data_IF_729851358993
#
_entry.id   IF_729851358993
#
_cell.length_a   1.000
_cell.length_b   1.000
_cell.length_c   1.000
_cell.angle_alpha   90.00
_cell.angle_beta   90.00
_cell.angle_gamma   90.00
#
_symmetry.space_group_name_H-M   'P 1'
#
loop_
_entity.id
_entity.type
_entity.pdbx_description
1 polymer ?
#
# COMPACT_ATOMS: atom_id res chain seq x y z
N UNK A 1 -19.09 -65.94 -57.58
CA UNK A 1 -19.27 -65.14 -58.88
C UNK A 1 -19.90 -63.94 -58.94
N UNK A 2 -19.41 -63.31 -59.66
CA UNK A 2 -19.90 -61.34 -59.61
C UNK A 2 -21.80 -61.29 -60.15
N UNK A 3 -22.64 -61.17 -59.18
CA UNK A 3 -23.48 -60.06 -60.26
C UNK A 3 -23.78 -59.16 -59.75
N UNK A 4 -23.69 -58.18 -60.60
CA UNK A 4 -24.41 -56.66 -60.05
C UNK A 4 -25.63 -56.40 -61.49
N UNK A 5 -26.45 -55.61 -60.95
CA UNK A 5 -27.79 -54.96 -61.43
C UNK A 5 -28.54 -54.86 -60.65
N UNK A 6 -29.12 -53.64 -60.25
CA UNK A 6 -29.96 -52.42 -60.88
C UNK A 6 -31.63 -52.50 -60.12
N UNK A 7 -31.64 -51.28 -60.23
CA UNK A 7 -33.01 -51.06 -60.04
C UNK A 7 -33.30 -50.88 -58.55
N UNK A 8 -34.15 -49.59 -58.04
CA UNK A 8 -35.01 -49.17 -58.63
C UNK A 8 -35.56 -47.30 -57.66
N UNK A 9 -35.96 -46.68 -58.47
CA UNK A 9 -36.87 -45.37 -57.75
C UNK A 9 -38.56 -45.95 -57.30
N UNK A 10 -38.91 -45.53 -56.37
CA UNK A 10 -40.31 -44.65 -56.37
C UNK A 10 -40.50 -44.70 -54.88
N UNK A 11 -41.05 -43.46 -54.53
CA UNK A 11 -42.04 -42.93 -53.78
C UNK A 11 -43.26 -43.41 -52.60
N UNK A 12 -43.13 -42.73 -51.43
CA UNK A 12 -44.55 -43.19 -50.43
C UNK A 12 -44.12 -42.66 -49.45
N UNK A 13 -44.14 -41.76 -48.86
CA UNK A 13 -44.91 -40.78 -48.36
C UNK A 13 -45.57 -41.37 -47.05
N UNK A 14 -45.86 -40.20 -46.23
CA UNK A 14 -46.37 -40.20 -44.73
C UNK A 14 -47.63 -41.18 -44.63
N UNK A 15 -48.37 -41.66 -42.92
CA UNK A 15 -48.14 -40.34 -41.93
C UNK A 15 -48.77 -41.28 -41.18
N UNK A 16 -48.58 -40.97 -39.38
CA UNK A 16 -49.53 -41.12 -38.27
C UNK A 16 -49.47 -42.43 -37.54
N UNK A 17 -49.50 -42.45 -36.04
CA UNK A 17 -49.36 -43.09 -35.13
C UNK A 17 -48.60 -43.88 -34.31
N UNK A 18 -47.93 -42.53 -33.13
CA UNK A 18 -48.72 -42.65 -31.96
C UNK A 18 -48.31 -43.65 -30.99
N UNK A 19 -48.25 -43.43 -29.34
CA UNK A 19 -48.21 -43.62 -28.14
C UNK A 19 -46.90 -44.16 -28.04
N UNK A 20 -46.44 -43.10 -27.10
CA UNK A 20 -46.04 -43.71 -25.46
C UNK A 20 -45.70 -45.56 -24.72
N UNK A 21 -45.00 -45.58 -24.39
CA UNK A 21 -45.10 -46.30 -22.96
C UNK A 21 -43.43 -46.19 -22.05
N UNK A 22 -43.89 -46.22 -20.90
CA UNK A 22 -42.58 -45.97 -20.58
C UNK A 22 -41.72 -47.19 -19.92
N UNK A 23 -40.60 -47.63 -19.72
CA UNK A 23 -39.95 -48.27 -18.09
C UNK A 23 -38.46 -49.52 -18.74
N UNK A 24 -37.98 -48.86 -18.23
CA UNK A 24 -37.05 -49.64 -16.94
C UNK A 24 -35.52 -50.06 -17.38
N UNK A 25 -34.31 -50.21 -16.80
CA UNK A 25 -33.28 -50.94 -16.31
C UNK A 25 -32.26 -51.23 -17.12
N UNK A 26 -31.20 -50.36 -17.62
CA UNK A 26 -29.94 -51.57 -16.93
C UNK A 26 -29.09 -52.99 -17.76
N UNK A 27 -28.14 -52.68 -18.11
CA UNK A 27 -27.07 -52.79 -18.34
C UNK A 27 -25.68 -52.70 -19.29
N UNK A 28 -24.72 -51.96 -18.74
CA UNK A 28 -23.21 -52.04 -19.22
C UNK A 28 -23.08 -53.03 -20.81
N UNK A 29 -22.83 -52.05 -21.68
CA UNK A 29 -21.61 -52.74 -21.97
C UNK A 29 -20.44 -51.25 -23.16
N UNK A 30 -19.53 -51.19 -22.77
CA UNK A 30 -18.70 -50.17 -23.64
C UNK A 30 -18.36 -50.34 -24.85
N UNK A 31 -18.23 -49.77 -25.84
CA UNK A 31 -17.42 -49.90 -27.13
C UNK A 31 -17.37 -48.14 -27.41
N UNK A 32 -16.14 -48.11 -27.31
CA UNK A 32 -15.25 -46.73 -28.02
C UNK A 32 -16.42 -46.44 -29.64
N UNK A 33 -16.78 -44.85 -29.92
CA UNK A 33 -16.85 -44.45 -31.10
C UNK A 33 -17.31 -42.89 -30.66
N UNK A 34 -16.10 -42.19 -31.89
CA UNK A 34 -15.72 -40.70 -31.21
C UNK A 34 -16.89 -40.56 -32.08
N UNK A 35 -17.83 -39.15 -31.81
CA UNK A 35 -18.29 -37.94 -32.64
C UNK A 35 -19.23 -37.36 -32.40
N UNK A 36 -19.14 -36.38 -30.95
CA UNK A 36 -19.81 -35.56 -30.78
C UNK A 36 -19.30 -33.67 -31.13
N UNK A 37 -19.61 -33.50 -31.99
CA UNK A 37 -19.57 -31.40 -32.31
C UNK A 37 -20.44 -31.12 -31.29
N UNK A 38 -19.30 -31.07 -30.44
CA UNK A 38 -19.71 -29.86 -29.40
C UNK A 38 -19.38 -28.32 -30.06
N UNK A 39 -20.64 -27.91 -30.05
CA UNK A 39 -20.79 -26.51 -30.25
C UNK A 39 -20.51 -25.86 -28.98
N UNK A 40 -19.80 -25.03 -28.91
CA UNK A 40 -19.05 -24.51 -28.14
C UNK A 40 -19.69 -22.93 -28.68
N UNK A 41 -20.69 -22.60 -28.17
CA UNK A 41 -21.17 -21.24 -28.08
C UNK A 41 -20.33 -20.12 -27.01
N UNK A 42 -18.95 -20.00 -27.30
CA UNK A 42 -18.45 -19.24 -26.67
C UNK A 42 -19.18 -17.99 -27.06
N UNK A 43 -19.69 -17.52 -26.27
CA UNK A 43 -20.23 -16.19 -26.00
C UNK A 43 -19.49 -15.39 -25.15
N UNK A 44 -18.42 -15.05 -25.63
CA UNK A 44 -17.52 -14.13 -25.10
C UNK A 44 -18.28 -12.50 -24.97
N UNK A 45 -18.83 -12.66 -23.93
CA UNK A 45 -19.34 -11.15 -23.50
C UNK A 45 -17.70 -10.56 -23.38
N UNK A 46 -17.82 -9.55 -24.46
CA UNK A 46 -16.76 -8.38 -23.86
C UNK A 46 -17.30 -7.79 -23.35
N UNK A 47 -16.89 -7.74 -22.05
CA UNK A 47 -17.33 -6.58 -21.36
C UNK A 47 -16.02 -5.25 -21.04
N UNK A 48 -16.64 -4.92 -21.88
CA UNK A 48 -15.71 -3.29 -22.34
C UNK A 48 -16.00 -2.59 -20.93
N UNK A 49 -15.03 -2.83 -20.51
CA UNK A 49 -14.48 -1.17 -19.12
C UNK A 49 -15.46 -0.79 -17.87
N UNK A 50 -16.43 -2.12 -17.69
CA UNK A 50 -17.02 -1.59 -16.71
C UNK A 50 -16.54 -1.16 -15.39
N UNK A 51 -16.13 0.40 -15.00
CA UNK A 51 -14.96 0.81 -14.20
C UNK A 51 -16.00 0.57 -13.21
N UNK A 52 -17.13 0.23 -12.83
CA UNK A 52 -17.38 0.11 -11.50
C UNK A 52 -15.89 0.74 -10.19
N UNK A 53 -16.53 1.84 -9.72
CA UNK A 53 -15.34 1.76 -8.41
C UNK A 53 -15.87 0.56 -7.60
N UNK A 54 -14.29 0.02 -8.08
CA UNK A 54 -13.68 -1.24 -6.60
C UNK A 54 -13.41 -0.03 -5.73
N UNK A 55 -13.58 0.71 -5.01
CA UNK A 55 -13.05 1.63 -3.87
C UNK A 55 -12.60 0.10 -2.96
N UNK A 56 -11.51 0.31 -2.64
CA UNK A 56 -10.81 -0.09 -1.64
C UNK A 56 -10.72 -2.05 -1.63
N UNK A 57 -11.05 -2.63 -2.07
CA UNK A 57 -11.77 -3.75 -2.45
C UNK A 57 -10.40 -4.83 -2.02
N UNK A 58 -9.34 -4.34 -2.62
CA UNK A 58 -8.27 -5.33 -3.17
C UNK A 58 -7.00 -4.42 -2.09
N UNK A 59 -6.08 -4.92 -1.37
CA UNK A 59 -4.80 -4.10 -0.93
C UNK A 59 -3.94 -3.98 -2.13
N UNK A 60 -2.68 -2.95 -1.50
CA UNK A 60 -1.96 -2.23 -2.49
C UNK A 60 -0.63 -3.36 -2.86
N UNK A 61 -0.27 -2.99 -4.54
CA UNK A 61 0.85 -4.14 -4.66
C UNK A 61 2.06 -3.45 -4.12
N UNK A 62 3.13 -4.43 -3.80
CA UNK A 62 4.54 -4.12 -3.51
C UNK A 62 5.22 -3.56 -5.04
N UNK A 63 5.44 -2.02 -4.65
CA UNK A 63 6.34 -1.11 -5.88
C UNK A 63 7.83 -1.00 -6.01
N UNK A 64 8.28 -0.74 -4.31
CA UNK A 64 9.25 -0.71 -4.39
C UNK A 64 9.88 -2.22 -3.18
N UNK A 65 11.27 -2.34 -3.71
CA UNK A 65 11.94 -3.31 -2.97
C UNK A 65 11.95 -3.77 -1.62
N UNK A 66 11.81 -4.78 -1.07
CA UNK A 66 11.61 -4.95 0.74
C UNK A 66 12.32 -6.29 0.79
N UNK A 67 13.75 -5.88 2.08
CA UNK A 67 14.25 -7.32 2.86
C UNK A 67 13.16 -7.35 3.97
N UNK A 68 12.99 -8.43 4.28
CA UNK A 68 12.58 -9.45 5.23
C UNK A 68 13.74 -10.01 5.80
N UNK A 69 13.74 -8.60 7.21
CA UNK A 69 15.09 -9.13 8.00
C UNK A 69 15.04 -10.34 8.75
N UNK A 70 13.74 -10.24 9.97
CA UNK A 70 13.83 -11.55 10.82
C UNK A 70 12.82 -12.76 10.37
N UNK A 71 13.37 -12.96 9.35
CA UNK A 71 12.95 -14.50 9.08
C UNK A 71 10.77 -14.56 8.90
N UNK A 72 10.39 -13.24 9.37
CA UNK A 72 8.60 -13.05 9.26
C UNK A 72 8.53 -12.62 7.81
N UNK A 73 7.74 -13.24 7.14
CA UNK A 73 7.05 -12.42 5.76
C UNK A 73 5.64 -11.74 5.85
N UNK A 74 5.59 -10.64 4.81
CA UNK A 74 3.63 -10.43 5.07
C UNK A 74 2.68 -11.17 3.87
N UNK A 75 2.17 -11.48 3.58
CA UNK A 75 1.36 -11.95 2.32
C UNK A 75 1.40 -10.76 1.55
N UNK A 76 1.76 -10.34 0.39
CA UNK A 76 1.74 -9.73 -0.85
C UNK A 76 1.19 -10.27 -2.00
N UNK A 77 0.42 -9.12 -2.94
CA UNK A 77 -0.08 -9.38 -3.83
C UNK A 77 1.15 -9.41 -5.09
N UNK A 78 0.73 -10.51 -5.57
CA UNK A 78 1.63 -11.20 -6.64
C UNK A 78 2.92 -12.02 -6.24
N UNK A 79 3.76 -12.47 -6.60
CA UNK A 79 4.87 -13.70 -6.60
C UNK A 79 6.00 -12.99 -7.09
N UNK A 80 7.09 -12.89 -6.59
CA UNK A 80 8.58 -12.30 -6.69
C UNK A 80 8.70 -13.08 -8.21
N UNK A 81 9.35 -11.77 -9.32
CA UNK A 81 9.84 -12.46 -10.18
C UNK A 81 8.50 -12.93 -11.79
N UNK A 82 7.25 -12.31 -10.91
CA UNK A 82 6.32 -12.53 -12.07
C UNK A 82 5.79 -11.42 -13.01
N UNK A 83 5.66 -11.37 -14.36
CA UNK A 83 5.05 -10.52 -15.41
C UNK A 83 4.04 -10.15 -14.58
N UNK A 84 4.11 -8.65 -14.46
CA UNK A 84 2.71 -7.99 -14.17
C UNK A 84 1.44 -8.24 -14.72
N UNK A 85 0.41 -8.47 -14.07
CA UNK A 85 -1.00 -8.75 -14.35
C UNK A 85 -1.62 -6.87 -15.03
N UNK A 86 -1.59 -6.03 -15.58
CA UNK A 86 -2.37 -5.01 -15.71
C UNK A 86 -4.02 -5.18 -16.72
N UNK A 87 -4.49 -5.93 -16.83
CA UNK A 87 -5.86 -6.23 -17.16
C UNK A 87 -6.68 -5.24 -16.26
N UNK A 88 -6.92 -4.88 -15.37
CA UNK A 88 -8.00 -3.47 -14.55
C UNK A 88 -7.36 -2.50 -15.60
N UNK A 89 -7.95 -1.43 -14.64
CA UNK A 89 -8.50 0.08 -14.75
C UNK A 89 -7.10 0.70 -14.75
N UNK A 90 -7.29 1.65 -16.08
CA UNK A 90 -5.44 2.27 -15.75
C UNK A 90 -6.14 3.98 -16.22
N UNK A 91 -5.30 4.77 -15.94
CA UNK A 91 -5.99 6.15 -16.27
C UNK A 91 -4.25 6.80 -17.37
N UNK A 92 -4.41 7.55 -17.82
CA UNK A 92 -3.46 8.44 -18.99
C UNK A 92 -3.21 9.28 -17.70
N UNK A 93 -1.45 9.36 -17.93
CA UNK A 93 -0.63 10.54 -17.38
C UNK A 93 0.26 11.16 -17.77
N UNK A 94 0.53 12.38 -17.47
CA UNK A 94 1.53 13.10 -18.34
C UNK A 94 2.13 14.30 -16.98
N UNK A 95 2.13 13.96 -16.42
CA UNK A 95 3.25 14.90 -15.26
C UNK A 95 2.35 15.02 -13.98
N UNK A 96 3.16 16.19 -13.30
CA UNK A 96 2.99 16.64 -12.20
C UNK A 96 2.96 18.24 -12.30
N UNK A 97 1.74 18.74 -11.58
CA UNK A 97 2.09 20.45 -11.88
C UNK A 97 3.28 20.92 -10.36
N UNK A 98 2.87 22.11 -10.43
CA UNK A 98 4.29 22.89 -9.86
C UNK A 98 3.85 22.05 -7.64
N UNK A 99 2.36 22.01 -7.57
CA UNK A 99 1.97 22.15 -6.66
C UNK A 99 1.37 20.89 -5.87
N UNK A 100 2.37 19.80 -7.21
CA UNK A 100 2.48 18.22 -6.75
C UNK A 100 0.75 17.42 -7.43
N UNK A 101 0.33 18.36 -7.82
CA UNK A 101 -0.93 17.69 -8.36
C UNK A 101 -1.16 17.30 -9.50
N UNK A 102 -1.50 15.98 -9.58
CA UNK A 102 -1.23 14.93 -10.73
C UNK A 102 -1.99 15.58 -12.40
N UNK A 103 -0.91 15.35 -13.33
CA UNK A 103 -1.57 15.65 -14.54
C UNK A 103 -2.11 14.10 -15.24
N UNK A 104 -3.56 14.04 -15.08
CA UNK A 104 -4.02 12.51 -15.62
C UNK A 104 -5.22 12.77 -15.55
N UNK A 105 -6.21 11.52 -16.17
CA UNK A 105 -7.51 11.56 -16.23
C UNK A 105 -7.98 9.71 -16.59
N UNK A 106 -9.33 9.69 -16.07
CA UNK A 106 -9.78 8.33 -16.59
C UNK A 106 -9.63 8.09 -18.08
N UNK A 107 -9.69 7.10 -18.90
CA UNK A 107 -10.38 6.87 -19.86
C UNK A 107 -11.71 7.06 -20.15
N UNK A 108 -12.00 7.95 -21.08
CA UNK A 108 -13.92 7.82 -21.44
C UNK A 108 -14.16 6.02 -21.85
N UNK A 109 -15.52 5.95 -21.20
CA UNK A 109 -16.00 4.19 -21.06
C UNK A 109 -16.37 4.16 -22.90
N UNK A 110 -16.78 5.06 -23.41
CA UNK A 110 -17.59 5.56 -24.88
C UNK A 110 -16.60 5.18 -25.76
N UNK A 111 -15.76 5.99 -25.55
CA UNK A 111 -14.11 5.86 -26.21
C UNK A 111 -12.67 6.62 -25.72
N UNK A 112 -11.87 5.11 -25.50
CA UNK A 112 -11.24 5.25 -24.99
C UNK A 112 -9.79 6.24 -25.20
N UNK A 113 -10.26 6.67 -26.43
CA UNK A 113 -9.30 7.66 -26.99
C UNK A 113 -9.35 9.15 -26.67
N UNK A 114 -10.55 9.36 -25.40
CA UNK A 114 -10.67 10.63 -24.72
C UNK A 114 -10.34 9.87 -23.10
N UNK A 115 -10.19 11.60 -22.47
CA UNK A 115 -10.62 11.73 -21.59
C UNK A 115 -12.08 11.73 -20.83
N UNK A 116 -12.62 10.64 -19.73
CA UNK A 116 -13.95 10.70 -19.24
C UNK A 116 -14.62 11.91 -18.59
N UNK A 117 -15.47 12.41 -19.55
CA UNK A 117 -16.30 13.60 -19.61
C UNK A 117 -17.67 13.65 -18.62
N UNK A 118 -17.95 12.37 -18.18
CA UNK A 118 -19.05 11.66 -16.86
C UNK A 118 -20.28 12.15 -17.83
N UNK A 119 -20.40 11.60 -19.05
CA UNK A 119 -21.43 11.75 -19.92
C UNK A 119 -21.91 10.54 -20.41
N UNK A 120 -22.43 9.86 -19.99
CA UNK A 120 -22.57 8.39 -20.98
C UNK A 120 -23.60 8.18 -22.20
N UNK A 121 -23.07 7.22 -23.05
CA UNK A 121 -23.01 6.81 -24.61
C UNK A 121 -22.64 7.95 -25.19
N UNK A 122 -21.42 9.31 -24.95
CA UNK A 122 -20.88 10.05 -25.52
C UNK A 122 -19.58 9.82 -25.77
N UNK A 123 -18.95 9.62 -27.26
CA UNK A 123 -17.34 9.42 -27.14
C UNK A 123 -17.39 10.88 -27.41
N UNK A 124 -17.16 11.67 -26.90
CA UNK A 124 -16.68 13.16 -26.79
C UNK A 124 -15.84 13.39 -25.47
N UNK A 125 -14.98 14.44 -25.51
CA UNK A 125 -14.47 14.73 -23.91
C UNK A 125 -13.36 15.79 -24.88
N UNK A 126 -12.22 15.68 -23.37
CA UNK A 126 -10.86 16.13 -23.75
C UNK A 126 -10.05 15.01 -24.36
N UNK A 127 -9.31 15.33 -25.20
CA UNK A 127 -7.85 14.26 -26.05
C UNK A 127 -6.87 14.26 -24.52
N UNK A 128 -6.77 13.06 -24.60
CA UNK A 128 -6.02 12.74 -23.20
C UNK A 128 -4.71 13.25 -23.71
N UNK A 129 -3.71 14.26 -22.95
CA UNK A 129 -2.59 14.78 -22.99
C UNK A 129 -1.26 13.93 -22.66
N UNK A 130 -1.71 12.59 -22.47
CA UNK A 130 -0.12 12.08 -21.78
C UNK A 130 0.24 10.89 -22.67
N UNK A 131 1.74 10.50 -22.07
CA UNK A 131 2.75 9.75 -23.04
C UNK A 131 2.59 8.39 -22.44
N UNK A 132 1.86 8.51 -21.08
CA UNK A 132 2.29 7.04 -19.93
C UNK A 132 0.73 6.39 -19.52
N UNK A 133 0.31 5.30 -19.42
CA UNK A 133 -0.68 5.28 -18.98
C UNK A 133 0.02 4.37 -17.51
N UNK A 134 -1.13 4.72 -16.64
CA UNK A 134 -1.18 3.73 -15.23
C UNK A 134 -2.16 3.21 -14.61
N UNK A 135 -2.03 1.85 -14.51
CA UNK A 135 -2.41 1.01 -13.82
C UNK A 135 -2.94 1.15 -12.86
N UNK A 136 -4.37 1.01 -11.87
CA UNK A 136 -4.76 0.88 -10.33
C UNK A 136 -4.34 0.28 -9.68
N UNK A 137 -3.92 0.60 -8.98
CA UNK A 137 -2.87 -0.47 -7.63
C UNK A 137 -4.20 -1.49 -6.87
N UNK A 138 -5.29 -0.57 -6.48
CA UNK A 138 -5.94 -1.25 -5.54
C UNK A 138 -7.19 -2.11 -7.02
N UNK A 139 -6.91 -2.41 -8.06
CA UNK A 139 -7.62 -3.20 -8.80
C UNK A 139 -7.28 -4.73 -8.65
N UNK A 140 -8.69 -5.23 -8.58
CA UNK A 140 -8.50 -6.84 -8.82
C UNK A 140 -7.43 -7.51 -9.78
N UNK A 141 -7.45 -7.02 -11.19
CA UNK A 141 -6.92 -7.43 -12.27
C UNK A 141 -5.51 -7.08 -12.40
N UNK A 142 -4.89 -5.98 -11.71
CA UNK A 142 -4.13 -5.33 -11.44
C UNK A 142 -3.21 -6.15 -10.53
N UNK A 143 -1.74 -6.52 -10.72
CA UNK A 143 -1.49 -7.54 -9.97
C UNK A 143 0.16 -7.27 -10.00
N UNK A 144 0.89 -6.50 -9.49
CA UNK A 144 2.71 -7.01 -9.53
C UNK A 144 3.12 -7.06 -8.25
N UNK A 145 4.49 -6.89 -8.36
CA UNK A 145 5.36 -7.30 -6.95
C UNK A 145 7.14 -6.77 -7.61
N UNK A 146 6.96 -5.73 -6.95
CA UNK A 146 8.90 -5.80 -7.01
C UNK A 146 9.46 -6.70 -5.89
N UNK A 147 10.81 -6.67 -6.24
CA UNK A 147 11.77 -7.60 -5.68
C UNK A 147 11.82 -8.14 -4.24
N UNK A 148 12.09 -9.04 -3.47
CA UNK A 148 11.66 -9.33 -2.45
C UNK A 148 13.21 -10.12 -1.41
N UNK A 149 14.07 -9.66 -0.67
CA UNK A 149 14.65 -10.01 -0.47
C UNK A 149 14.53 -10.46 0.90
N UNK A 150 15.79 -11.62 0.90
CA UNK A 150 16.01 -12.36 2.30
C UNK A 150 16.69 -12.01 2.65
N UNK A 151 17.22 -11.66 4.05
CA UNK A 151 18.33 -11.66 4.66
C UNK A 151 18.74 -12.63 5.15
N UNK A 152 20.08 -13.00 4.53
CA UNK A 152 21.23 -14.36 5.32
C UNK A 152 22.09 -14.10 6.48
N UNK A 153 21.86 -12.66 7.22
CA UNK A 153 22.20 -12.55 8.58
C UNK A 153 21.75 -11.12 8.60
N UNK A 154 22.60 -10.82 10.14
CA UNK A 154 22.03 -9.20 10.73
C UNK A 154 21.89 -7.80 9.21
N UNK A 155 20.41 -7.94 9.30
CA UNK A 155 20.46 -6.22 8.91
C UNK A 155 20.43 -5.18 9.78
N UNK A 156 21.57 -3.89 8.88
CA UNK A 156 21.65 -3.26 9.48
C UNK A 156 20.92 -1.68 8.44
N UNK A 157 19.70 -1.07 9.48
CA UNK A 157 19.17 -0.09 8.51
C UNK A 157 19.99 1.45 8.38
N UNK A 158 19.74 1.70 7.44
CA UNK A 158 20.64 3.03 6.90
C UNK A 158 19.73 4.40 7.07
N UNK A 159 18.75 4.09 6.37
CA UNK A 159 17.73 5.26 6.75
C UNK A 159 16.19 5.29 7.45
N UNK A 160 16.31 6.10 8.35
CA UNK A 160 14.77 6.13 9.01
C UNK A 160 13.90 7.03 8.80
N UNK A 161 12.31 7.05 8.27
CA UNK A 161 11.75 8.02 7.77
C UNK A 161 10.38 8.47 9.08
N UNK A 162 10.31 9.13 9.58
CA UNK A 162 8.79 9.38 10.20
C UNK A 162 7.96 10.21 9.89
N UNK A 163 8.19 9.87 8.22
CA UNK A 163 7.22 10.94 8.06
C UNK A 163 7.10 12.72 8.21
N UNK A 164 6.30 13.49 6.92
CA UNK A 164 6.63 14.71 6.78
C UNK A 164 5.51 15.20 8.19
N UNK A 165 4.77 14.57 8.16
CA UNK A 165 3.31 15.12 9.44
C UNK A 165 3.84 14.98 10.78
N UNK A 166 4.77 14.31 11.31
CA UNK A 166 5.41 14.70 13.25
C UNK A 166 6.30 15.88 12.99
N UNK A 167 6.59 16.17 11.71
CA UNK A 167 8.29 16.72 11.74
C UNK A 167 7.20 18.43 11.58
N UNK A 168 6.17 18.50 10.59
CA UNK A 168 5.63 19.84 10.22
C UNK A 168 4.66 20.51 10.58
N UNK A 169 3.84 19.73 11.97
CA UNK A 169 2.86 20.18 12.34
C UNK A 169 2.01 20.09 13.31
N UNK A 170 1.65 21.79 13.50
CA UNK A 170 1.31 21.33 15.34
C UNK A 170 0.33 20.67 15.73
N UNK A 171 -0.31 19.80 16.94
CA UNK A 171 -0.72 19.49 16.87
C UNK A 171 -1.83 19.44 18.27
N UNK A 172 -2.90 19.11 18.33
CA UNK A 172 -4.22 19.44 19.04
C UNK A 172 -5.05 18.34 19.95
N UNK A 173 -5.81 18.79 21.15
CA UNK A 173 -6.46 17.48 21.50
C UNK A 173 -7.73 16.71 20.90
N UNK A 174 -7.95 17.50 20.07
CA UNK A 174 -8.74 17.10 19.18
C UNK A 174 -8.41 16.18 17.62
N UNK A 175 -7.12 16.29 17.61
CA UNK A 175 -5.93 15.83 16.39
C UNK A 175 -6.28 14.50 16.15
N UNK A 176 -6.26 14.07 14.96
CA UNK A 176 -5.98 12.18 14.69
C UNK A 176 -4.43 12.84 14.16
N UNK A 177 -3.73 12.11 15.00
CA UNK A 177 -1.77 12.12 14.77
C UNK A 177 -1.66 11.05 14.02
N UNK A 178 -1.09 10.64 13.13
CA UNK A 178 -0.69 9.40 12.28
C UNK A 178 0.72 9.29 12.47
N UNK A 179 1.75 7.90 12.74
CA UNK A 179 2.81 7.83 13.23
C UNK A 179 2.94 7.14 11.90
N UNK A 180 3.52 7.54 11.51
CA UNK A 180 4.26 6.21 10.30
C UNK A 180 6.16 6.53 10.20
N UNK A 181 6.06 5.30 9.63
CA UNK A 181 7.73 5.02 9.76
C UNK A 181 8.21 4.00 8.83
N UNK A 182 9.25 4.13 8.34
CA UNK A 182 9.29 3.33 6.97
C UNK A 182 11.22 3.59 8.02
N UNK A 183 12.15 2.06 7.57
CA UNK A 183 13.18 1.58 7.92
C UNK A 183 13.38 1.62 6.41
N UNK A 184 14.49 1.84 6.00
CA UNK A 184 15.58 2.12 4.43
C UNK A 184 16.80 1.11 5.02
N UNK A 185 17.96 0.10 4.00
CA UNK A 185 18.48 -0.21 4.09
C UNK A 185 18.83 0.31 2.15
N UNK A 186 20.22 0.31 2.06
CA UNK A 186 20.81 0.79 0.89
C UNK A 186 21.55 -0.78 0.21
N UNK A 187 21.22 -0.67 -1.17
CA UNK A 187 21.46 -1.96 -1.61
C UNK A 187 22.68 -2.07 -2.22
N UNK A 188 23.90 -3.00 -2.31
CA UNK A 188 25.10 -2.89 -3.53
C UNK A 188 25.08 -3.51 -4.67
N UNK A 189 23.63 -4.35 -4.94
CA UNK A 189 23.42 -4.50 -5.95
C UNK A 189 21.36 -4.52 -6.20
N UNK A 190 21.30 -3.15 -7.02
CA UNK A 190 20.21 -2.79 -6.76
C UNK A 190 19.15 -4.02 -7.24
N UNK A 191 17.36 -3.55 -7.00
CA UNK A 191 16.69 -4.49 -6.95
C UNK A 191 15.52 -3.90 -7.43
N UNK A 192 14.53 -4.98 -7.84
CA UNK A 192 13.54 -4.45 -8.92
C UNK A 192 12.89 -3.52 -8.36
N UNK A 193 11.91 -2.48 -9.44
CA UNK A 193 11.15 -1.33 -8.49
C UNK A 193 10.14 -1.22 -10.05
N UNK A 194 9.20 -0.82 -9.33
CA UNK A 194 8.10 -0.55 -10.45
C UNK A 194 7.69 0.90 -10.40
N UNK A 195 8.08 1.95 -11.10
CA UNK A 195 7.59 3.23 -11.20
C UNK A 195 6.08 3.31 -11.24
N UNK A 196 5.55 4.38 -10.24
CA UNK A 196 4.75 4.65 -9.56
C UNK A 196 4.28 6.04 -9.96
N UNK A 197 2.83 6.20 -10.71
CA UNK A 197 2.59 7.58 -10.87
C UNK A 197 1.34 7.84 -9.72
N UNK A 198 1.32 9.45 -8.94
CA UNK A 198 0.03 9.39 -8.95
C UNK A 198 -0.84 9.72 -9.84
N UNK A 199 -2.47 9.48 -9.54
CA UNK A 199 -3.34 9.64 -10.64
C UNK A 199 -4.23 10.45 -10.24
N UNK A 200 -4.68 9.71 -8.71
CA UNK A 200 -5.58 11.56 -8.06
C UNK A 200 -5.62 11.47 -6.58
N UNK A 201 -6.72 12.36 -5.46
CA UNK A 201 -6.83 12.61 -4.78
C UNK A 201 -5.63 12.72 -3.85
N UNK A 202 -6.01 12.43 -2.38
CA UNK A 202 -4.75 12.74 -1.51
C UNK A 202 -5.58 12.22 -0.19
N UNK A 203 -4.29 11.79 0.72
CA UNK A 203 -4.78 11.48 1.97
C UNK A 203 -5.60 10.38 1.92
N UNK A 204 -6.74 9.76 2.62
CA UNK A 204 -6.95 8.44 1.98
C UNK A 204 -7.64 8.34 0.75
N UNK A 205 -7.83 9.27 -0.32
CA UNK A 205 -8.39 9.22 -1.88
C UNK A 205 -7.16 8.92 -2.18
N UNK A 206 -5.99 8.85 -1.12
CA UNK A 206 -5.04 8.85 -2.73
C UNK A 206 -4.54 7.62 -3.45
N UNK A 207 -4.67 7.97 -5.14
CA UNK A 207 -4.67 6.84 -5.57
C UNK A 207 -3.07 6.80 -6.57
N UNK A 208 -2.43 5.65 -6.29
CA UNK A 208 -1.33 5.70 -7.62
C UNK A 208 -1.23 4.30 -8.30
N UNK A 209 -0.73 4.21 -9.57
CA UNK A 209 -0.72 3.33 -10.29
C UNK A 209 0.85 3.14 -11.39
N UNK A 210 0.60 1.75 -11.50
CA UNK A 210 2.05 1.35 -11.94
C UNK A 210 2.29 1.71 -13.36
N UNK A 211 3.53 2.61 -13.81
CA UNK A 211 3.29 3.50 -14.95
C UNK A 211 3.56 2.23 -16.25
N UNK A 212 3.37 2.84 -17.18
CA UNK A 212 3.67 1.90 -17.92
C UNK A 212 3.28 2.03 -20.12
N UNK A 213 4.45 2.04 -20.53
CA UNK A 213 3.98 2.46 -22.41
C UNK A 213 2.76 2.92 -22.27
N UNK A 214 2.26 3.86 -23.45
CA UNK A 214 1.25 4.87 -24.12
C UNK A 214 0.21 3.61 -24.92
N UNK A 215 0.72 2.38 -25.25
CA UNK A 215 0.04 1.71 -25.67
C UNK A 215 -0.60 0.20 -24.41
N UNK A 216 0.32 0.86 -23.43
CA UNK A 216 -0.05 -0.38 -22.25
C UNK A 216 0.42 -1.54 -23.04
N UNK A 217 0.27 -2.57 -21.14
CA UNK A 217 1.09 -3.46 -21.84
C UNK A 217 2.58 -3.78 -21.22
N UNK A 218 3.38 -2.78 -21.08
CA UNK A 218 4.51 -2.63 -21.04
C UNK A 218 5.05 -1.94 -19.75
N UNK A 219 5.07 -2.82 -18.87
CA UNK A 219 5.48 -2.08 -17.18
C UNK A 219 6.96 -1.62 -17.21
N UNK A 220 6.62 0.15 -16.46
CA UNK A 220 8.05 0.79 -16.59
C UNK A 220 8.59 0.06 -15.20
N UNK A 221 9.58 -0.93 -15.22
CA UNK A 221 10.48 -1.40 -14.75
C UNK A 221 11.96 -0.17 -14.63
N UNK A 222 12.30 0.00 -13.30
CA UNK A 222 13.13 0.61 -12.62
C UNK A 222 14.20 -0.77 -12.06
N UNK A 223 15.31 0.08 -11.35
CA UNK A 223 16.19 -0.62 -10.08
C UNK A 223 16.10 0.27 -8.96
N UNK A 224 16.05 0.20 -8.29
CA UNK A 224 16.16 0.92 -6.78
C UNK A 224 17.91 0.32 -6.16
N UNK A 225 18.56 1.28 -5.49
CA UNK A 225 19.85 1.08 -4.81
C UNK A 225 19.26 0.87 -3.26
N UNK A 226 18.31 0.85 -2.99
CA UNK A 226 17.82 1.05 -1.58
C UNK A 226 16.33 0.06 -1.01
N UNK A 227 15.96 -0.41 -0.39
CA UNK A 227 14.70 -1.62 -0.47
C UNK A 227 14.15 -1.22 1.27
N UNK A 228 12.81 -1.28 1.62
CA UNK A 228 12.34 -0.68 2.96
C UNK A 228 12.71 -2.39 3.45
N UNK A 229 13.15 -1.99 4.93
CA UNK A 229 13.24 -3.11 5.49
C UNK A 229 11.90 -3.47 6.62
N UNK A 230 11.35 -4.52 6.52
CA UNK A 230 10.40 -5.25 7.51
C UNK A 230 10.85 -5.87 8.81
N UNK A 231 10.59 -5.44 9.67
CA UNK A 231 10.97 -5.95 11.10
C UNK A 231 9.70 -6.48 12.10
N UNK A 232 9.54 -7.99 11.91
CA UNK A 232 8.95 -8.28 12.67
C UNK A 232 8.54 -7.75 14.22
N UNK A 233 9.88 -7.36 14.63
CA UNK A 233 9.86 -7.07 16.36
C UNK A 233 9.86 -5.34 16.52
N UNK A 234 9.21 -4.91 15.09
CA UNK A 234 8.94 -3.33 15.58
C UNK A 234 7.79 -3.05 16.47
N UNK A 235 7.79 -1.96 17.16
CA UNK A 235 7.32 -1.47 18.15
C UNK A 235 7.08 -0.06 18.15
N UNK A 236 6.06 0.21 18.92
CA UNK A 236 5.47 1.98 19.06
C UNK A 236 5.14 1.90 20.46
N UNK A 237 5.98 3.19 20.86
CA UNK A 237 5.15 3.44 22.48
C UNK A 237 5.24 4.81 22.05
N UNK A 238 3.85 5.25 23.12
CA UNK A 238 3.75 6.43 23.15
C UNK A 238 3.41 7.08 24.60
N UNK A 239 4.39 8.07 25.38
CA UNK A 239 4.64 8.12 26.49
C UNK A 239 4.52 9.76 26.31
N UNK A 240 3.29 10.33 27.57
CA UNK A 240 3.56 11.85 27.94
C UNK A 240 5.04 12.12 29.08
N UNK A 241 5.43 13.14 28.60
CA UNK A 241 6.55 13.95 29.28
C UNK A 241 6.25 14.55 30.00
N UNK A 242 6.20 14.74 31.66
CA UNK A 242 5.47 16.02 32.62
C UNK A 242 6.54 17.41 31.91
N UNK A 243 5.94 18.49 33.03
CA UNK A 243 6.13 19.47 32.71
C UNK A 243 7.35 19.89 33.17
N UNK A 244 8.73 20.62 32.42
CA UNK A 244 9.59 20.75 32.45
C UNK A 244 10.44 19.11 32.72
N UNK A 245 10.25 18.19 31.84
CA UNK A 245 11.13 17.25 31.71
C UNK A 245 12.28 17.25 31.41
N UNK A 246 13.04 16.84 32.50
CA UNK A 246 14.50 16.63 32.06
C UNK A 246 14.88 15.44 31.06
N UNK A 247 14.57 15.55 29.63
CA UNK A 247 14.96 14.68 28.86
C UNK A 247 16.52 13.80 28.65
N UNK A 248 17.23 14.17 29.33
CA UNK A 248 18.84 13.84 29.52
C UNK A 248 18.77 12.93 29.96
N UNK A 249 17.49 12.80 31.70
CA UNK A 249 18.12 11.49 32.04
C UNK A 249 16.77 10.63 32.28
N UNK A 250 16.43 10.48 30.96
CA UNK A 250 15.44 9.39 30.77
C UNK A 250 16.33 7.91 29.78
N UNK A 251 15.96 6.64 30.64
CA UNK A 251 16.60 5.65 29.46
C UNK A 251 15.47 4.88 29.47
N UNK A 252 15.93 4.30 28.53
CA UNK A 252 15.00 3.26 27.75
C UNK A 252 15.09 1.80 28.57
N UNK A 253 14.52 1.56 28.72
CA UNK A 253 13.97 -0.15 29.44
C UNK A 253 13.64 -1.21 28.23
N UNK A 254 14.60 -1.65 27.73
CA UNK A 254 14.25 -2.52 26.75
C UNK A 254 13.08 -4.01 27.21
N UNK A 255 13.37 -4.30 27.95
CA UNK A 255 12.41 -5.34 28.48
C UNK A 255 11.15 -4.42 29.08
N UNK A 256 10.71 -3.86 29.43
CA UNK A 256 9.33 -2.93 29.32
C UNK A 256 8.99 -2.46 28.25
N UNK A 257 10.23 -1.74 26.76
CA UNK A 257 9.87 -1.01 26.24
C UNK A 257 9.01 -0.06 26.40
N UNK A 258 9.81 0.66 27.10
CA UNK A 258 9.11 2.12 27.36
C UNK A 258 10.53 2.76 27.92
N UNK A 259 10.41 4.28 27.85
CA UNK A 259 11.33 5.49 28.87
C UNK A 259 11.00 5.61 30.36
N UNK A 260 11.97 5.44 30.94
CA UNK A 260 11.87 5.80 32.81
C UNK A 260 12.20 6.71 33.10
N UNK A 261 11.85 7.28 34.52
CA UNK A 261 12.53 8.39 34.22
C UNK A 261 11.48 9.64 35.58
N UNK A 262 12.32 10.55 35.91
CA UNK A 262 10.95 11.14 37.18
C UNK A 262 10.15 12.12 36.58
N UNK A 263 10.10 12.28 35.17
CA UNK A 263 9.28 12.95 34.66
C UNK A 263 8.49 12.48 33.22
N UNK A 264 8.51 10.90 33.51
CA UNK A 264 7.94 10.17 32.55
C UNK A 264 6.44 9.86 33.20
N UNK A 265 5.18 10.32 32.18
CA UNK A 265 4.17 9.83 33.01
C UNK A 265 3.43 8.15 32.81
N UNK A 266 3.15 7.25 33.44
CA UNK A 266 3.01 6.11 33.52
C UNK A 266 1.64 5.25 33.95
N UNK A 267 1.24 4.58 33.12
CA UNK A 267 1.88 3.79 32.17
C UNK A 267 1.85 4.68 30.97
N UNK A 268 2.38 4.26 29.52
CA UNK A 268 2.15 4.84 28.63
C UNK A 268 0.96 4.35 27.84
N UNK A 269 0.70 5.66 27.06
CA UNK A 269 -0.68 5.57 26.61
C UNK A 269 -0.81 4.80 25.49
N UNK A 270 0.19 4.19 24.77
CA UNK A 270 -0.05 3.52 23.53
C UNK A 270 1.56 2.81 23.79
N UNK A 271 1.61 1.35 23.71
CA UNK A 271 2.76 0.22 24.03
C UNK A 271 2.48 -0.62 23.08
N UNK A 272 2.51 -0.84 21.69
CA UNK A 272 2.37 -2.12 20.62
C UNK A 272 3.50 -2.73 19.92
N UNK A 273 3.56 -3.56 19.28
CA UNK A 273 4.36 -4.46 18.84
C UNK A 273 3.51 -5.12 17.30
N UNK A 274 4.47 -5.00 16.50
CA UNK A 274 3.71 -5.34 14.93
C UNK A 274 3.30 -6.63 14.89
N UNK A 275 4.19 -7.53 15.63
CA UNK A 275 3.29 -9.14 16.17
C UNK A 275 2.29 -9.43 16.53
N UNK A 276 1.44 -7.86 17.54
CA UNK A 276 0.86 -7.74 18.13
C UNK A 276 -0.42 -7.50 17.43
N UNK A 277 -0.26 -7.47 16.32
CA UNK A 277 -1.60 -6.50 15.32
C UNK A 277 -2.32 -7.76 15.14
N UNK A 278 -3.85 -7.46 15.23
CA UNK A 278 -4.52 -7.87 14.67
C UNK A 278 -5.54 -7.13 13.45
N UNK A 279 -6.15 -8.11 12.83
CA UNK A 279 -7.29 -7.30 11.79
C UNK A 279 -8.08 -5.89 12.22
N UNK A 280 -7.74 -4.89 12.30
CA UNK A 280 -8.89 -3.92 12.55
C UNK A 280 -8.03 -2.70 13.34
N UNK A 281 -8.63 -1.22 14.17
CA UNK A 281 -7.92 -0.32 14.37
C UNK A 281 -7.45 -0.44 15.38
N UNK A 282 -6.65 0.33 16.18
CA UNK A 282 -5.87 0.28 17.49
C UNK A 282 -4.35 -0.64 17.25
N UNK A 283 -4.40 -1.24 16.68
CA UNK A 283 -2.82 -1.85 16.65
C UNK A 283 -2.03 -1.21 15.45
N UNK A 284 -0.99 -1.19 15.59
CA UNK A 284 0.26 -0.93 15.65
C UNK A 284 0.96 -2.18 14.13
N UNK A 285 1.20 -1.33 13.31
CA UNK A 285 1.22 -2.69 12.31
C UNK A 285 1.90 -2.13 10.81
N UNK A 286 2.51 -3.59 10.26
CA UNK A 286 2.88 -2.87 8.65
C UNK A 286 2.13 -2.75 7.46
N UNK A 287 1.96 -1.87 6.72
CA UNK A 287 1.29 -2.41 5.52
C UNK A 287 2.35 -1.88 4.25
N UNK A 288 1.40 -2.27 2.78
CA UNK A 288 1.93 -1.63 2.00
C UNK A 288 1.31 -0.35 1.73
N UNK A 289 1.66 0.68 1.64
CA UNK A 289 1.30 2.32 1.52
C UNK A 289 0.59 1.93 -0.27
N UNK A 290 -0.02 3.14 -0.37
CA UNK A 290 -0.22 3.37 -1.73
C UNK A 290 0.96 4.03 -3.02
N UNK A 291 2.44 4.21 -2.28
CA UNK A 291 3.28 4.31 -3.14
C UNK A 291 3.93 2.78 -3.36
N UNK A 292 3.60 1.57 -2.74
CA UNK A 292 4.36 0.30 -2.89
C UNK A 292 5.16 0.14 -2.01
N UNK A 293 5.41 0.95 -1.19
CA UNK A 293 6.80 0.48 -0.06
C UNK A 293 5.82 0.17 0.87
N UNK A 294 7.19 -0.84 2.03
CA UNK A 294 6.25 -1.25 3.63
C UNK A 294 6.77 -0.22 4.56
N UNK A 295 5.64 0.09 4.96
CA UNK A 295 5.18 1.33 6.47
C UNK A 295 4.92 0.49 7.40
N UNK A 296 5.58 1.18 8.48
CA UNK A 296 4.80 1.03 9.73
C UNK A 296 3.85 2.24 9.83
N UNK A 297 2.48 1.92 10.47
CA UNK A 297 1.64 2.67 10.73
C UNK A 297 0.76 2.46 12.13
N UNK A 298 0.37 3.51 12.95
CA UNK A 298 -0.17 3.75 13.65
C UNK A 298 -1.24 5.21 13.84
N UNK A 299 -2.71 5.38 13.85
CA UNK A 299 -3.42 5.96 14.17
C UNK A 299 -3.74 6.66 15.46
N UNK A 300 -3.18 7.42 15.89
CA UNK A 300 -3.59 8.11 17.42
C UNK A 300 -4.75 9.08 16.96
N UNK A 301 -5.73 8.65 17.76
CA UNK A 301 -6.71 9.50 17.95
C UNK A 301 -6.68 10.02 19.74
N UNK A 302 -6.01 11.32 19.26
CA UNK A 302 -5.67 12.15 20.58
C UNK A 302 -7.00 13.04 21.52
N UNK A 303 -8.14 12.92 20.82
CA UNK A 303 -9.43 13.05 21.75
C UNK A 303 -9.83 12.06 22.39
N UNK A 304 -9.85 10.81 22.31
CA UNK A 304 -10.38 9.36 22.71
C UNK A 304 -9.19 9.03 23.89
N UNK A 305 -7.43 9.23 23.88
CA UNK A 305 -6.38 8.74 23.95
C UNK A 305 -5.52 9.33 24.17
N UNK A 306 -5.24 10.52 25.57
CA UNK A 306 -4.77 11.34 25.95
C UNK A 306 -4.15 11.40 27.43
N UNK A 307 -3.13 12.43 27.95
CA UNK A 307 -3.23 12.66 29.15
C UNK A 307 -3.16 14.09 29.88
N UNK A 308 -3.70 14.85 28.53
CA UNK A 308 -3.92 16.02 28.87
C UNK A 308 -3.10 16.94 27.67
N UNK A 309 -3.15 18.11 27.65
CA UNK A 309 -2.16 18.52 26.42
C UNK A 309 -0.30 18.70 27.38
N UNK A 310 0.31 19.06 26.35
CA UNK A 310 2.02 19.00 26.79
C UNK A 310 2.34 18.14 25.98
N UNK A 311 3.71 17.72 26.23
CA UNK A 311 4.64 17.45 25.59
C UNK A 311 4.43 15.49 25.61
N UNK A 312 4.33 14.95 24.17
CA UNK A 312 4.40 13.49 23.88
C UNK A 312 5.89 13.03 23.29
N UNK A 313 6.23 11.78 23.53
CA UNK A 313 7.16 11.21 22.47
C UNK A 313 6.92 9.89 22.32
N UNK A 314 7.13 9.70 21.16
CA UNK A 314 6.50 9.16 20.35
C UNK A 314 7.92 8.08 20.09
N UNK A 315 7.59 6.50 20.24
CA UNK A 315 9.49 5.86 20.39
C UNK A 315 8.74 4.87 19.08
N UNK A 316 9.79 4.38 18.01
CA UNK A 316 9.76 3.32 17.12
C UNK A 316 10.91 2.65 18.06
N UNK A 317 10.92 1.60 18.15
CA UNK A 317 11.97 0.44 19.21
C UNK A 317 12.03 -1.15 17.82
N UNK A 318 13.00 -1.35 18.22
CA UNK A 318 13.70 -3.07 17.69
C UNK A 318 13.04 -3.67 19.13
N UNK A 319 12.17 -4.43 19.53
CA UNK A 319 12.15 -5.08 20.65
C UNK A 319 13.58 -6.31 20.50
N UNK A 320 14.16 -6.23 22.11
CA UNK A 320 15.21 -7.17 22.35
C UNK A 320 15.35 -8.82 21.86
N UNK A 321 16.18 -9.24 21.41
CA UNK A 321 16.05 -10.64 21.27
C UNK A 321 15.05 -11.47 22.57
N UNK A 322 14.92 -10.83 23.70
CA UNK A 322 14.87 -11.62 24.88
C UNK A 322 13.11 -11.42 24.61
N UNK A 323 12.05 -10.40 23.99
CA UNK A 323 11.04 -9.90 23.74
C UNK A 323 10.75 -10.85 21.90
N UNK A 324 11.42 -10.43 21.41
CA UNK A 324 10.93 -11.09 19.81
C UNK A 324 12.94 -11.67 19.56
N UNK A 325 12.88 -12.93 19.73
CA UNK A 325 14.23 -14.08 19.34
C UNK A 325 14.09 -14.22 17.94
N UNK A 326 12.98 -13.33 17.19
CA UNK A 326 13.77 -13.32 15.52
C UNK A 326 13.98 -12.37 15.28
N UNK A 327 14.58 -11.53 16.46
CA UNK A 327 15.44 -10.17 15.91
C UNK A 327 16.48 -10.57 14.77
N UNK A 328 16.51 -9.65 13.91
CA UNK A 328 17.64 -9.66 12.77
C UNK A 328 18.23 -8.43 12.25
N UNK A 329 17.67 -7.37 12.84
CA UNK A 329 17.63 -5.75 12.49
C UNK A 329 18.05 -5.00 13.79
N UNK A 330 18.64 -3.76 13.52
CA UNK A 330 19.34 -3.00 14.34
C UNK A 330 19.28 -1.76 13.33
N UNK A 331 19.78 -0.45 14.51
CA UNK A 331 20.32 0.60 13.90
C UNK A 331 22.19 0.43 14.91
N UNK A 332 22.95 1.29 13.76
CA UNK A 332 24.29 1.31 14.14
C UNK A 332 25.05 2.77 13.76
N UNK A 333 25.44 3.42 15.06
CA UNK A 333 26.17 4.55 14.58
C UNK A 333 27.33 3.85 13.92
N UNK A 334 28.32 3.06 14.20
CA UNK A 334 29.41 2.64 13.30
C UNK A 334 29.34 2.57 11.53
N UNK A 335 27.78 2.08 11.76
CA UNK A 335 27.52 2.24 9.90
C UNK A 335 26.60 3.31 9.15
N UNK A 336 26.35 4.40 10.10
CA UNK A 336 25.83 5.37 9.94
C UNK A 336 24.31 5.53 9.19
N UNK A 337 23.26 4.95 10.76
CA UNK A 337 22.08 4.65 10.33
C UNK A 337 21.96 6.32 10.62
N UNK A 338 20.85 7.06 10.06
CA UNK A 338 20.36 8.39 9.72
C UNK A 338 18.94 8.66 9.45
N UNK A 339 18.41 9.93 9.86
CA UNK A 339 16.74 10.08 9.76
C UNK A 339 16.97 10.51 7.86
N UNK A 340 15.73 9.95 7.68
CA UNK A 340 15.97 10.62 6.18
C UNK A 340 14.93 11.79 6.31
N UNK A 341 15.65 12.90 6.19
CA UNK A 341 14.89 14.56 6.18
C UNK A 341 14.81 14.61 4.32
N UNK A 342 13.67 15.01 4.47
CA UNK A 342 13.40 15.20 2.49
C UNK A 342 14.03 16.30 2.53
N UNK A 343 14.93 16.09 1.21
CA UNK A 343 15.89 17.42 0.67
C UNK A 343 14.80 18.41 0.64
N UNK A 344 15.06 19.39 1.33
CA UNK A 344 14.68 21.01 1.14
C UNK A 344 14.49 21.15 0.04
N UNK A 345 13.57 21.42 -0.73
CA UNK A 345 13.40 22.17 -1.81
C UNK A 345 13.45 23.64 -0.65
N UNK A 346 14.57 24.23 -1.61
CA UNK A 346 14.91 25.47 -0.95
C UNK A 346 13.78 26.57 -1.36
N UNK A 347 12.48 26.45 -1.11
CA UNK A 347 11.61 28.13 -1.44
C UNK A 347 12.04 28.42 -0.19
N UNK A 348 12.28 30.13 -0.70
CA UNK A 348 12.28 30.67 0.26
C UNK A 348 11.63 31.44 1.13
N UNK A 349 10.52 30.00 1.95
CA UNK A 349 9.16 30.93 2.63
C UNK A 349 10.11 32.48 2.91
N UNK A 350 9.41 33.12 2.40
CA UNK A 350 9.49 34.35 2.98
C UNK A 350 8.19 34.69 3.87
N UNK A 351 8.89 33.99 5.48
CA UNK A 351 8.40 34.43 6.86
C UNK A 351 7.77 35.81 6.90
N UNK A 352 6.40 35.88 6.82
CA UNK A 352 5.87 37.32 6.97
C UNK A 352 6.11 37.29 8.38
N UNK A 353 6.95 38.42 8.90
CA UNK A 353 7.09 38.30 10.35
C UNK A 353 5.75 39.21 11.21
N UNK A 354 4.74 38.55 11.15
CA UNK A 354 3.22 39.01 11.86
C UNK A 354 2.26 37.56 11.69
N UNK A 355 3.12 36.22 12.48
CA UNK A 355 2.54 35.53 13.12
C UNK A 355 3.29 35.10 14.33
N UNK A 356 3.26 34.76 15.57
CA UNK A 356 4.12 34.48 16.28
C UNK A 356 4.42 32.85 16.43
N UNK A 357 4.91 32.87 16.56
CA UNK A 357 5.84 31.12 17.23
C UNK A 357 4.48 29.62 16.88
N UNK A 358 4.68 29.75 15.23
CA UNK A 358 3.91 28.14 15.41
C UNK A 358 4.38 27.67 15.42
N UNK A 359 4.44 26.54 16.81
CA UNK A 359 5.18 25.13 17.13
C UNK A 359 5.80 24.54 15.84
N UNK A 360 6.96 24.36 15.27
CA UNK A 360 7.37 23.44 13.80
C UNK A 360 7.23 22.26 14.82
N UNK A 361 7.03 21.06 14.08
CA UNK A 361 6.76 19.65 14.78
C UNK A 361 8.09 19.31 15.17
N UNK A 362 8.35 18.10 15.64
CA UNK A 362 9.32 17.33 16.64
C UNK A 362 10.71 17.06 15.24
N UNK A 363 11.23 16.97 16.68
CA UNK A 363 13.04 16.33 15.27
C UNK A 363 13.45 14.94 15.78
N UNK A 364 13.54 14.21 14.80
CA UNK A 364 13.87 12.53 15.42
C UNK A 364 15.09 12.61 15.69
N UNK A 365 15.49 11.51 16.85
CA UNK A 365 16.46 11.24 17.20
C UNK A 365 16.84 9.40 17.38
N UNK A 366 17.77 9.05 16.94
CA UNK A 366 18.40 7.55 17.41
C UNK A 366 19.47 7.50 18.04
N UNK A 367 19.04 5.88 18.98
CA UNK A 367 19.71 5.79 20.03
C UNK A 367 20.37 4.51 19.52
N UNK A 368 21.31 4.48 18.58
CA UNK A 368 21.93 3.42 17.94
C UNK A 368 22.05 1.83 18.92
N UNK A 369 22.54 2.21 20.02
CA UNK A 369 22.96 1.35 20.90
C UNK A 369 21.69 -0.11 21.66
N UNK A 370 20.57 0.70 21.69
CA UNK A 370 18.98 0.45 21.97
C UNK A 370 18.84 0.26 20.58
N UNK A 371 18.58 0.48 19.90
CA UNK A 371 18.18 0.26 18.55
C UNK A 371 16.80 1.31 18.65
N UNK A 372 16.52 2.20 19.19
CA UNK A 372 15.60 2.78 19.46
C UNK A 372 15.69 4.39 18.52
N UNK A 373 14.55 5.13 18.30
CA UNK A 373 14.31 6.31 17.36
C UNK A 373 13.11 6.81 17.66
N UNK A 374 13.24 7.96 18.07
CA UNK A 374 12.05 8.76 18.77
C UNK A 374 11.71 10.19 18.18
N UNK A 375 10.53 10.87 18.68
CA UNK A 375 9.78 12.31 18.27
C UNK A 375 9.91 13.06 18.97
N UNK A 376 9.46 14.01 19.61
CA UNK A 376 8.85 14.48 20.72
C UNK A 376 7.71 15.59 20.21
N UNK A 377 6.62 15.61 20.20
CA UNK A 377 5.91 16.49 19.86
C UNK A 377 4.90 16.95 21.03
N UNK A 378 4.14 18.62 20.53
CA UNK A 378 3.54 19.14 21.74
C UNK A 378 1.74 18.58 20.90
N UNK A 379 1.06 18.74 22.28
CA UNK A 379 -0.37 18.21 22.71
C UNK A 379 -0.59 19.57 23.11
N UNK A 380 -1.33 20.52 22.27
CA UNK A 380 -2.10 22.03 22.33
C UNK A 380 -3.34 21.87 22.89
N UNK A 381 -3.84 22.77 23.90
CA UNK A 381 -5.33 22.89 24.29
C UNK A 381 -5.78 24.09 23.04
N UNK A 382 -6.64 23.94 22.93
CA UNK A 382 -7.36 24.45 21.51
C UNK A 382 -7.83 25.99 22.43
N UNK A 383 -7.12 26.91 22.26
CA UNK A 383 -7.58 28.25 22.57
C UNK A 383 -9.10 28.45 21.44
N UNK A 384 -10.17 28.33 22.07
CA UNK A 384 -11.52 29.29 21.46
C UNK A 384 -11.37 30.68 21.45
N UNK A 385 -10.81 31.11 20.31
CA UNK A 385 -10.99 32.55 20.15
C UNK A 385 -12.20 32.83 20.72
N UNK A 386 -12.04 33.57 21.90
CA UNK A 386 -13.81 34.14 22.85
C UNK A 386 -13.54 35.81 21.36
N UNK A 387 -15.11 35.03 20.70
CA UNK A 387 -15.75 36.05 20.24
C UNK A 387 -15.55 37.55 19.98
N UNK A 388 -14.63 38.47 19.19
CA UNK A 388 -14.83 39.20 19.42
C UNK A 388 -16.91 39.88 19.05
N UNK A 389 -16.91 40.02 19.85
CA UNK A 389 -18.31 40.71 20.30
C UNK A 389 -17.90 42.44 19.37
#
# INVERSE_FOLDING_TARGET
>A
MIFARSDDEKVMDETVLNEKETKMKRKTFCLTGFFVALFLVIAASLDNGRAEETGDVFGNNLSFPVIWSDGVTKALRGTTGMEPATAGSWWYWWGTKDDGSPLSCAPDYDDINFCDDGVADTANGALPGGPQRAYLQQDEYNVWQAATLHANGPVTVDWIDWGDNLEAVPWYLNSMVRAEVVLISDLSEGALQYDMKHLYGWGKDEMWGLASDPQGGKPDKLYSSQATVYSHCARLTIQKLGANCDTDGLVWDEDATRWTGDCVVEPPIFNGAVREAEDGPGFYSAEINVKGKVIYGYTWNVRDNNEGAGSYRLTFSLDSEALCPELNTYFSADKGTEIFLPEEVVEEVTASEESGDVPSGGTAVILDDASVTYIDINIIERVTRKGKK
#
